data_IF_684167121186
#
_entry.id   IF_684167121186
#
_cell.length_a   1.000
_cell.length_b   1.000
_cell.length_c   1.000
_cell.angle_alpha   90.00
_cell.angle_beta   90.00
_cell.angle_gamma   90.00
#
_symmetry.space_group_name_H-M   'P 1'
#
loop_
_entity.id
_entity.type
_entity.pdbx_description
1 polymer ?
#
# COMPACT_ATOMS: atom_id res chain seq x y z
N UNK A 1 -4.56 9.86 6.70
CA UNK A 1 -3.30 9.54 6.96
C UNK A 1 -2.28 10.43 6.66
N UNK A 2 -1.58 10.82 8.11
CA UNK A 2 -0.38 11.92 7.95
C UNK A 2 0.60 11.32 6.37
N UNK A 3 0.70 12.40 5.52
CA UNK A 3 1.37 12.20 4.53
C UNK A 3 2.85 12.25 5.11
N UNK A 4 3.13 13.03 6.23
CA UNK A 4 4.80 13.05 6.64
C UNK A 4 5.10 11.78 7.43
N UNK A 5 4.38 10.91 7.97
CA UNK A 5 4.83 9.21 8.21
C UNK A 5 5.13 8.89 6.58
N UNK A 6 4.33 8.49 6.03
CA UNK A 6 4.26 7.92 4.59
C UNK A 6 5.58 8.55 3.79
N UNK A 7 6.10 9.83 3.65
CA UNK A 7 7.78 10.14 3.68
C UNK A 7 8.68 9.43 4.27
N UNK A 8 8.65 9.78 5.67
CA UNK A 8 9.46 9.52 6.46
C UNK A 8 10.18 7.56 6.28
N UNK A 9 8.66 6.83 5.63
CA UNK A 9 9.00 5.58 5.81
C UNK A 9 8.76 4.65 4.39
N UNK A 10 8.78 5.92 3.53
CA UNK A 10 9.04 5.77 1.76
C UNK A 10 9.36 4.89 1.43
N UNK A 11 10.72 5.09 1.85
CA UNK A 11 12.03 3.84 1.32
C UNK A 11 12.02 2.41 1.79
N UNK A 12 11.57 2.41 2.68
CA UNK A 12 11.22 0.88 2.98
C UNK A 12 9.62 0.75 2.00
N UNK A 13 8.79 1.33 2.17
CA UNK A 13 7.57 1.14 1.88
C UNK A 13 8.03 0.58 0.46
N UNK A 14 8.42 1.20 -0.13
CA UNK A 14 9.03 1.07 -1.64
C UNK A 14 9.67 0.08 -2.43
N UNK A 15 10.61 -0.28 -0.99
CA UNK A 15 11.29 -1.63 -1.29
C UNK A 15 10.55 -2.79 -0.93
N UNK A 16 9.54 -3.14 -0.54
CA UNK A 16 8.37 -4.12 -0.26
C UNK A 16 7.45 -3.87 -1.68
N UNK A 17 7.23 -2.54 -2.18
CA UNK A 17 6.25 -2.58 -3.29
C UNK A 17 7.19 -3.39 -4.17
N UNK A 18 8.71 -2.86 -4.33
CA UNK A 18 9.46 -3.21 -5.39
C UNK A 18 9.35 -4.62 -5.69
N UNK A 19 9.19 -5.74 -4.06
CA UNK A 19 9.73 -7.07 -4.22
C UNK A 19 8.41 -7.60 -4.99
N UNK A 20 6.91 -6.68 -4.68
CA UNK A 20 5.95 -7.51 -4.57
C UNK A 20 5.46 -7.35 -6.36
N UNK A 21 5.88 -5.58 -6.86
CA UNK A 21 5.67 -5.77 -8.29
C UNK A 21 6.97 -5.31 -9.28
N UNK A 22 7.54 -6.75 -8.70
CA UNK A 22 9.31 -6.62 -9.90
C UNK A 22 8.90 -6.27 -11.19
N UNK A 23 7.73 -6.01 -11.93
CA UNK A 23 7.96 -5.01 -13.81
C UNK A 23 8.07 -3.75 -13.14
N UNK A 24 8.07 -2.94 -11.86
CA UNK A 24 8.01 -1.46 -11.68
C UNK A 24 9.29 -1.46 -11.24
N UNK A 25 10.34 -0.46 -12.05
CA UNK A 25 11.45 0.10 -11.57
C UNK A 25 11.15 0.97 -10.85
N UNK A 26 12.25 1.04 -9.68
CA UNK A 26 12.76 1.53 -8.45
C UNK A 26 12.57 3.21 -9.04
N UNK A 27 12.89 3.95 -10.07
CA UNK A 27 12.74 5.28 -10.62
C UNK A 27 11.46 5.66 -10.40
N UNK A 28 10.16 4.77 -11.47
CA UNK A 28 9.19 4.70 -11.30
C UNK A 28 8.44 5.61 -9.82
N UNK A 29 8.66 4.47 -8.89
CA UNK A 29 8.51 3.82 -6.92
C UNK A 29 8.96 5.75 -6.96
N UNK A 30 9.93 6.10 -7.30
CA UNK A 30 10.34 7.63 -6.72
C UNK A 30 9.53 8.65 -7.36
N UNK A 31 9.23 8.12 -8.67
CA UNK A 31 8.20 9.45 -9.42
C UNK A 31 6.51 9.68 -8.28
N UNK A 32 6.38 8.96 -7.52
CA UNK A 32 5.13 8.80 -7.00
C UNK A 32 5.50 9.51 -5.76
N UNK A 33 6.48 9.44 -5.03
CA UNK A 33 7.09 10.40 -3.87
C UNK A 33 6.09 10.13 -2.80
N UNK A 34 5.73 8.39 -2.65
CA UNK A 34 4.87 8.07 -1.61
C UNK A 34 3.88 8.66 -1.70
N UNK A 35 3.15 9.32 -2.71
CA UNK A 35 1.56 8.94 -2.93
C UNK A 35 0.83 7.86 -3.32
N UNK A 36 -0.49 7.21 -2.25
CA UNK A 36 -0.90 6.28 -2.20
C UNK A 36 -1.49 6.37 -3.36
N UNK A 37 -2.01 7.43 -3.82
CA UNK A 37 -2.70 7.53 -5.23
C UNK A 37 -1.75 7.15 -6.38
N UNK A 38 -0.92 8.01 -6.48
CA UNK A 38 0.21 8.42 -7.64
C UNK A 38 0.76 6.41 -7.62
N UNK A 39 0.90 5.85 -6.79
CA UNK A 39 1.36 4.30 -6.38
C UNK A 39 0.24 3.46 -7.14
N UNK A 40 -0.98 3.75 -6.54
CA UNK A 40 -1.98 2.41 -7.56
C UNK A 40 -1.71 2.66 -9.02
N UNK A 41 -1.98 4.32 -9.03
CA UNK A 41 -1.96 4.28 -10.64
C UNK A 41 -0.87 4.01 -11.55
N UNK A 42 0.44 3.50 -10.59
CA UNK A 42 1.44 3.32 -11.48
C UNK A 42 1.08 1.42 -11.67
N UNK A 43 0.82 0.87 -10.64
CA UNK A 43 0.61 -0.44 -10.78
C UNK A 43 -0.92 -0.74 -11.44
N UNK A 44 -1.20 -0.21 -11.39
CA UNK A 44 -2.32 -0.52 -12.57
C UNK A 44 -2.12 0.02 -13.57
N UNK A 45 -1.09 1.08 -14.27
CA UNK A 45 -0.72 0.92 -15.44
C UNK A 45 0.04 0.35 -15.99
N UNK A 46 0.71 -0.79 -15.33
CA UNK A 46 1.58 -1.31 -15.80
C UNK A 46 1.44 -3.02 -15.35
N UNK A 47 0.24 -3.28 -14.69
CA UNK A 47 -0.21 -4.68 -14.07
C UNK A 47 -1.77 -4.91 -15.37
N UNK A 48 -2.48 -3.81 -15.17
CA UNK A 48 -3.72 -3.71 -16.21
C UNK A 48 -4.93 -4.38 -15.67
N UNK A 49 -4.69 -4.86 -14.40
CA UNK A 49 -5.55 -5.71 -13.80
C UNK A 49 -6.43 -4.66 -12.64
N UNK A 50 -7.51 -5.42 -12.37
CA UNK A 50 -8.61 -4.59 -11.47
C UNK A 50 -7.51 -3.49 -10.22
N UNK A 51 -8.22 -2.76 -10.46
CA UNK A 51 -8.12 -1.84 -9.59
C UNK A 51 -8.32 -1.94 -8.17
N UNK A 52 -8.67 -2.96 -7.46
CA UNK A 52 -9.60 -3.58 -6.03
C UNK A 52 -8.09 -4.17 -5.44
N UNK A 53 -8.10 -4.89 -6.05
CA UNK A 53 -6.62 -6.12 -6.03
C UNK A 53 -4.99 -5.33 -5.72
N UNK A 54 -5.05 -4.53 -6.60
CA UNK A 54 -3.81 -3.57 -5.97
C UNK A 54 -3.98 -2.33 -4.77
N UNK A 55 -4.96 -1.64 -4.93
CA UNK A 55 -5.30 -0.75 -3.78
C UNK A 55 -5.38 -1.48 -2.48
N UNK A 56 -5.73 -2.55 -2.53
CA UNK A 56 -5.80 -3.44 -1.22
C UNK A 56 -4.36 -3.61 -1.01
N UNK A 57 -3.33 -4.60 -1.66
CA UNK A 57 -2.64 -4.63 -1.16
C UNK A 57 -1.18 -3.80 -0.81
N UNK A 58 -0.89 -2.52 -1.85
CA UNK A 58 -0.86 -1.14 -1.40
C UNK A 58 -0.61 -0.71 -0.04
N UNK A 59 -2.46 -0.61 0.34
CA UNK A 59 -2.78 -0.51 1.41
C UNK A 59 -2.57 -0.81 2.55
N UNK A 60 -1.99 -2.07 2.45
CA UNK A 60 -1.96 -3.24 3.59
C UNK A 60 -0.11 -2.82 3.96
N UNK A 61 0.54 -2.66 2.38
CA UNK A 61 2.16 -2.38 2.82
C UNK A 61 1.96 -1.30 3.67
N UNK A 62 1.14 -0.22 3.00
CA UNK A 62 1.36 1.09 3.58
C UNK A 62 0.82 0.82 5.35
N UNK A 63 -0.36 0.14 5.66
CA UNK A 63 -0.82 0.08 7.17
C UNK A 63 -0.11 -0.63 8.00
N UNK A 64 1.17 -2.16 6.96
CA UNK A 64 2.25 -2.47 7.81
C UNK A 64 3.17 -1.52 8.60
N UNK A 65 3.37 -0.19 7.95
CA UNK A 65 4.53 0.83 8.19
C UNK A 65 3.87 1.79 9.22
N UNK A 66 3.13 2.47 8.23
CA UNK A 66 2.43 3.44 9.18
C UNK A 66 1.32 2.77 10.32
N UNK A 67 1.00 2.23 10.60
CA UNK A 67 0.23 1.29 11.50
C UNK A 67 1.18 0.68 12.63
N UNK A 68 2.00 0.35 12.48
CA UNK A 68 3.08 0.18 14.01
C UNK A 68 2.17 0.78 15.37
N UNK A 69 1.73 -0.70 15.73
CA UNK A 69 0.20 -0.67 16.51
C UNK A 69 0.77 0.62 18.36
N UNK A 70 -0.45 1.51 17.91
CA UNK A 70 -0.21 1.37 19.64
C UNK A 70 -0.89 -0.10 20.01
N UNK A 71 -0.63 -0.94 20.44
CA UNK A 71 -0.14 -2.55 20.46
C UNK A 71 -1.49 -3.12 21.22
N UNK A 72 -2.58 -2.75 21.75
CA UNK A 72 -3.91 -2.71 22.22
C UNK A 72 -5.29 -2.69 22.17
N UNK A 73 -5.80 -3.02 20.80
CA UNK A 73 -6.72 -3.35 20.09
C UNK A 73 -7.63 -3.85 19.09
N UNK A 74 -7.24 -4.55 18.38
CA UNK A 74 -7.66 -5.72 17.72
C UNK A 74 -7.37 -7.08 17.48
N UNK A 75 -7.64 -7.54 18.29
CA UNK A 75 -7.67 -9.09 18.85
C UNK A 75 -9.28 -9.48 18.08
N UNK A 76 -10.07 -8.03 18.14
CA UNK A 76 -11.34 -8.54 17.58
C UNK A 76 -12.23 -7.92 16.54
N UNK A 77 -11.39 -8.78 15.11
CA UNK A 77 -12.24 -8.17 14.32
C UNK A 77 -12.15 -10.32 13.43
N UNK A 78 -11.98 -10.87 13.94
CA UNK A 78 -12.02 -12.47 13.04
C UNK A 78 -13.54 -12.86 12.57
N UNK A 79 -14.14 -11.48 12.08
CA UNK A 79 -15.74 -11.61 12.12
C UNK A 79 -16.28 -10.45 11.00
N UNK A 80 -16.11 -10.27 9.74
CA UNK A 80 -17.19 -9.84 8.90
C UNK A 80 -16.75 -9.94 7.31
N UNK A 81 -17.78 -10.88 7.30
CA UNK A 81 -18.36 -11.47 5.69
C UNK A 81 -18.61 -9.80 5.57
N UNK A 82 -18.11 -9.17 3.81
CA UNK A 82 -18.54 -8.73 3.21
C UNK A 82 -20.22 -9.08 2.74
N UNK A 83 -21.03 -8.35 3.11
CA UNK A 83 -22.77 -8.61 2.32
C UNK A 83 -22.09 -7.77 0.92
N UNK A 84 -22.91 -9.10 -0.06
CA UNK A 84 -23.99 -8.66 -0.97
C UNK A 84 -24.91 -8.11 -0.65
N UNK A 85 -25.47 -6.74 -1.13
CA UNK A 85 -26.61 -6.57 -1.94
C UNK A 85 -26.29 -5.08 -3.01
#
# INVERSE_FOLDING_TARGET
MNNDQVKGKWTEIKGDLQKTWGKITNDEWETTKGDMKAVSGLVQQRYGEGKEDFSEKVAGVYNKYISQPVREALKDDKDKTYPKQ
#
